data_IF_179447291907
#
_entry.id   IF_179447291907
#
_cell.length_a   1.000
_cell.length_b   1.000
_cell.length_c   1.000
_cell.angle_alpha   90.00
_cell.angle_beta   90.00
_cell.angle_gamma   90.00
#
_symmetry.space_group_name_H-M   'P 1'
#
loop_
_entity.id
_entity.type
_entity.pdbx_description
1 polymer ?
#
# COMPACT_ATOMS: atom_id res chain seq x y z
N UNK A 1 -1.86 12.68 -1.96
CA UNK A 1 -2.56 12.31 -1.09
C UNK A 1 -3.30 11.59 -0.74
N UNK A 2 -2.50 10.82 -0.12
CA UNK A 2 -3.62 9.23 0.99
C UNK A 2 -5.02 9.62 1.95
N UNK A 3 -5.79 9.91 1.09
CA UNK A 3 -7.16 9.90 1.84
C UNK A 3 -7.84 8.19 1.76
N UNK A 4 -7.40 7.44 2.58
CA UNK A 4 -7.96 6.75 3.59
C UNK A 4 -8.73 6.61 4.50
N UNK A 5 -10.26 6.13 4.13
CA UNK A 5 -11.29 5.76 5.25
C UNK A 5 -10.89 4.37 5.83
N UNK A 6 -10.71 4.16 6.90
CA UNK A 6 -10.82 3.40 7.91
C UNK A 6 -11.39 2.03 7.89
N UNK A 7 -10.85 0.99 7.79
CA UNK A 7 -10.96 -0.08 8.47
C UNK A 7 -10.10 -1.25 8.99
N UNK A 8 -10.32 -1.71 10.07
CA UNK A 8 -8.98 -2.91 10.81
C UNK A 8 -9.50 -4.21 10.57
N UNK A 9 -8.96 -4.54 8.95
CA UNK A 9 -9.13 -5.52 8.24
C UNK A 9 -8.67 -6.41 8.40
N UNK A 10 -7.83 -6.84 9.02
CA UNK A 10 -6.05 -7.76 8.82
C UNK A 10 -6.40 -8.43 9.74
N UNK A 11 -7.14 -8.23 11.35
CA UNK A 11 -6.59 -8.89 12.68
C UNK A 11 -6.79 -10.25 12.79
N UNK A 12 -7.38 -10.96 11.43
CA UNK A 12 -7.71 -12.25 11.53
C UNK A 12 -6.88 -13.41 10.44
N UNK A 13 -6.19 -12.67 9.51
CA UNK A 13 -5.38 -13.12 8.69
C UNK A 13 -3.93 -13.50 9.23
N UNK A 14 -3.75 -14.71 9.60
CA UNK A 14 -2.92 -15.03 9.91
C UNK A 14 -1.53 -15.39 8.26
N UNK A 15 -0.55 -14.20 8.09
CA UNK A 15 -0.08 -14.20 6.58
C UNK A 15 1.00 -15.16 6.56
N UNK A 16 0.91 -16.43 7.41
CA UNK A 16 1.73 -17.58 7.63
C UNK A 16 1.02 -18.68 7.71
N UNK A 17 -0.44 -18.82 7.34
CA UNK A 17 -0.74 -19.68 7.03
C UNK A 17 -1.58 -20.40 5.34
N UNK A 18 -0.52 -19.94 4.74
CA UNK A 18 -0.97 -20.35 3.68
C UNK A 18 0.12 -20.31 2.77
N UNK A 19 1.31 -21.10 3.13
CA UNK A 19 2.22 -21.34 1.95
C UNK A 19 1.70 -23.03 1.19
N UNK A 20 1.06 -22.43 0.15
CA UNK A 20 0.93 -23.04 -1.32
C UNK A 20 1.57 -22.44 -2.47
N UNK A 21 3.15 -22.84 -3.06
CA UNK A 21 3.54 -22.41 -4.01
C UNK A 21 3.04 -22.72 -5.35
N UNK A 22 1.95 -21.17 -5.47
CA UNK A 22 1.77 -20.32 -6.81
C UNK A 22 3.06 -20.30 -7.06
N UNK A 23 3.00 -20.45 -8.54
CA UNK A 23 3.73 -20.20 -9.68
C UNK A 23 4.31 -18.45 -8.96
N UNK A 24 5.44 -18.31 -9.13
CA UNK A 24 6.27 -17.15 -8.97
C UNK A 24 5.62 -16.02 -10.20
N UNK A 25 5.25 -15.18 -10.07
CA UNK A 25 4.67 -14.15 -10.95
C UNK A 25 5.94 -13.85 -11.99
N UNK A 26 5.60 -14.20 -13.15
CA UNK A 26 7.18 -14.13 -13.96
C UNK A 26 8.21 -12.82 -13.29
N UNK A 27 9.12 -13.45 -12.54
CA UNK A 27 9.68 -12.36 -11.93
C UNK A 27 10.67 -11.54 -12.31
N UNK A 28 10.32 -10.48 -13.06
CA UNK A 28 11.07 -9.16 -14.13
C UNK A 28 11.54 -8.55 -12.37
N UNK A 29 13.11 -9.35 -12.89
CA UNK A 29 13.92 -8.92 -12.03
C UNK A 29 14.38 -6.78 -11.61
N UNK A 30 14.69 -6.85 -10.54
CA UNK A 30 14.55 -5.43 -10.00
C UNK A 30 16.02 -4.99 -10.57
N UNK A 31 16.27 -3.60 -11.84
CA UNK A 31 17.37 -3.73 -11.77
C UNK A 31 17.75 -2.22 -11.37
N UNK A 32 19.11 -2.20 -9.84
CA UNK A 32 19.26 -1.30 -9.21
C UNK A 32 19.35 0.01 -9.79
N UNK A 33 20.11 0.15 -11.11
CA UNK A 33 20.77 1.44 -11.76
C UNK A 33 19.01 2.09 -11.85
N UNK A 34 18.03 1.64 -12.55
CA UNK A 34 16.92 2.14 -12.82
C UNK A 34 16.23 3.10 -11.44
N UNK A 35 16.38 2.59 -10.36
CA UNK A 35 15.87 2.88 -9.21
C UNK A 35 16.84 4.37 -9.14
N UNK A 36 17.86 4.99 -9.68
CA UNK A 36 18.18 6.21 -9.76
C UNK A 36 19.08 6.25 -8.00
N UNK A 37 18.97 7.63 -7.90
CA UNK A 37 18.77 7.64 -6.53
C UNK A 37 18.21 7.06 -5.44
N UNK A 38 18.19 6.21 -5.55
CA UNK A 38 17.18 5.02 -4.70
C UNK A 38 17.78 3.71 -4.71
N UNK A 39 18.84 3.44 -5.31
CA UNK A 39 19.57 2.23 -5.70
C UNK A 39 19.82 1.73 -4.26
N UNK A 40 20.02 2.62 -3.09
CA UNK A 40 20.49 1.86 -1.94
C UNK A 40 19.09 1.28 -1.13
N UNK A 41 18.59 1.11 -1.51
CA UNK A 41 16.55 0.34 -1.23
C UNK A 41 16.87 -0.75 -2.05
N UNK A 42 17.47 -1.18 -2.68
CA UNK A 42 17.50 -2.44 -3.90
C UNK A 42 17.53 -3.84 -2.58
N UNK A 43 18.07 -3.71 -1.52
CA UNK A 43 18.45 -5.15 -0.87
C UNK A 43 16.95 -5.04 -0.08
N UNK A 44 16.61 -4.06 0.21
CA UNK A 44 15.39 -4.05 0.86
C UNK A 44 14.30 -4.76 0.34
N UNK A 45 14.23 -4.15 -0.82
CA UNK A 45 12.99 -4.53 -2.00
C UNK A 45 13.10 -5.70 -2.34
N UNK A 46 14.54 -6.32 -2.21
CA UNK A 46 14.58 -8.06 -2.97
C UNK A 46 14.51 -8.71 -1.66
N UNK A 47 14.66 -8.71 -0.63
CA UNK A 47 14.33 -9.86 0.82
C UNK A 47 12.93 -9.25 0.65
N UNK A 48 11.92 -8.19 0.88
CA UNK A 48 11.00 -7.85 1.30
C UNK A 48 9.91 -8.90 -0.26
N UNK A 49 10.54 -8.89 -1.28
CA UNK A 49 9.74 -9.48 -2.42
C UNK A 49 10.13 -10.68 -2.04
N UNK A 50 11.12 -11.22 -1.71
CA UNK A 50 11.46 -12.87 -1.30
C UNK A 50 10.70 -13.29 -0.05
N UNK A 51 10.59 -12.44 0.74
CA UNK A 51 9.46 -13.02 2.10
C UNK A 51 7.71 -12.83 1.68
N UNK A 52 7.81 -11.99 0.52
CA UNK A 52 5.77 -11.83 0.50
C UNK A 52 5.41 -12.58 -0.62
N UNK A 53 6.39 -13.01 -1.74
CA UNK A 53 5.99 -13.29 -3.26
C UNK A 53 5.54 -12.02 -4.00
N UNK A 54 5.96 -10.76 -3.47
CA UNK A 54 5.44 -9.45 -4.14
C UNK A 54 6.47 -9.22 -5.06
N UNK A 55 6.47 -9.11 -6.58
CA UNK A 55 7.96 -8.74 -7.36
C UNK A 55 8.53 -7.76 -6.94
N UNK A 56 9.62 -7.36 -6.43
CA UNK A 56 10.71 -6.33 -6.27
C UNK A 56 10.56 -4.99 -6.80
N UNK A 57 10.07 -5.20 -8.41
CA UNK A 57 10.08 -4.02 -9.46
C UNK A 57 7.82 -3.65 -9.09
N UNK A 58 7.67 -4.79 -8.82
CA UNK A 58 6.15 -3.79 -8.50
C UNK A 58 6.38 -3.17 -6.81
N UNK A 59 6.81 -3.44 -5.44
CA UNK A 59 7.46 -2.96 -4.45
C UNK A 59 7.66 -1.45 -5.10
N UNK A 60 8.71 -1.52 -5.85
CA UNK A 60 9.80 -0.10 -5.84
C UNK A 60 8.25 0.83 -6.39
N UNK A 61 7.56 0.27 -7.60
CA UNK A 61 6.54 1.29 -8.09
C UNK A 61 5.16 1.82 -7.25
N UNK A 62 4.69 0.97 -6.32
CA UNK A 62 4.21 1.28 -4.60
C UNK A 62 4.83 2.30 -4.20
N UNK A 63 5.89 2.26 -3.28
CA UNK A 63 6.84 3.13 -2.66
C UNK A 63 7.34 4.23 -3.58
N UNK A 64 7.95 4.05 -4.87
CA UNK A 64 7.73 5.13 -5.69
C UNK A 64 6.53 6.01 -5.91
N UNK A 65 5.41 5.46 -6.11
CA UNK A 65 3.98 6.25 -5.81
C UNK A 65 3.38 6.78 -4.66
N UNK A 66 3.66 6.40 -3.54
CA UNK A 66 3.29 6.55 -2.18
C UNK A 66 4.54 8.29 -1.51
N UNK A 67 6.05 7.36 -1.95
CA UNK A 67 6.81 8.37 -1.42
C UNK A 67 7.15 9.68 -1.78
N UNK A 68 6.82 11.23 -1.29
CA UNK A 68 7.00 12.04 -1.89
C UNK A 68 8.84 12.14 -1.67
N UNK A 69 9.29 12.98 -3.38
CA UNK A 69 10.82 12.54 -3.37
C UNK A 69 11.48 14.31 -2.90
N UNK A 70 12.59 14.34 -2.99
CA UNK A 70 13.54 15.63 -2.86
C UNK A 70 13.73 16.10 -4.32
N UNK A 71 14.50 16.66 -4.53
CA UNK A 71 15.03 17.78 -5.84
C UNK A 71 15.39 16.65 -6.69
N UNK A 72 16.51 15.83 -6.07
CA UNK A 72 17.01 14.75 -6.62
C UNK A 72 16.28 13.39 -6.81
N UNK A 73 15.12 13.63 -6.48
CA UNK A 73 14.26 12.30 -6.83
C UNK A 73 14.58 11.28 -6.02
N UNK A 74 14.91 11.25 -4.66
CA UNK A 74 15.15 10.75 -3.35
C UNK A 74 13.97 10.29 -2.62
N UNK A 75 13.40 9.28 -2.39
CA UNK A 75 12.39 8.77 -1.41
C UNK A 75 12.57 9.65 -0.09
N UNK A 76 11.41 10.50 0.17
CA UNK A 76 12.15 10.83 1.47
C UNK A 76 11.11 10.07 2.41
N UNK A 77 12.12 9.27 3.04
CA UNK A 77 11.70 9.05 4.51
C UNK A 77 10.86 9.68 5.71
N UNK A 78 11.20 10.70 5.87
CA UNK A 78 10.40 12.26 6.71
C UNK A 78 9.40 12.40 5.95
N UNK A 79 8.61 11.80 4.57
CA UNK A 79 7.48 12.12 4.15
C UNK A 79 6.18 12.03 5.10
N UNK A 80 5.60 13.05 5.05
CA UNK A 80 3.89 13.16 5.82
C UNK A 80 2.83 13.94 5.32
N UNK A 81 1.91 14.04 5.33
CA UNK A 81 0.56 14.16 4.50
C UNK A 81 0.18 15.17 6.15
N UNK A 82 0.10 16.57 5.58
CA UNK A 82 -0.57 17.84 6.36
C UNK A 82 -1.88 17.65 6.91
N UNK A 83 -2.79 16.31 6.10
CA UNK A 83 -3.90 16.14 6.47
C UNK A 83 -4.63 14.72 7.22
N UNK A 84 -3.22 13.94 7.44
CA UNK A 84 -3.62 12.76 7.88
C UNK A 84 -2.11 12.42 8.92
N UNK A 85 -2.93 10.97 9.43
CA UNK A 85 -1.25 10.83 10.35
C UNK A 85 -0.61 9.73 9.05
N UNK A 86 -0.69 10.11 7.78
CA UNK A 86 0.15 9.16 6.83
C UNK A 86 1.51 9.90 6.83
N UNK A 87 2.57 9.01 7.21
CA UNK A 87 4.07 8.72 7.38
C UNK A 87 5.05 7.85 6.79
N UNK A 88 6.09 8.37 6.07
CA UNK A 88 7.06 7.38 5.81
C UNK A 88 7.10 6.62 4.67
N UNK A 89 7.65 5.85 3.91
CA UNK A 89 7.91 5.62 2.99
C UNK A 89 6.57 4.92 1.98
N UNK A 90 6.16 4.43 2.57
CA UNK A 90 4.74 3.94 2.75
C UNK A 90 3.27 4.69 3.03
N UNK A 91 3.68 5.69 2.94
CA UNK A 91 2.30 6.35 3.58
C UNK A 91 1.40 6.14 4.62
N UNK A 92 2.24 5.50 5.18
CA UNK A 92 0.61 4.80 6.21
C UNK A 92 0.52 5.63 7.16
N UNK A 93 -0.94 4.90 7.33
CA UNK A 93 -1.80 5.76 8.75
C UNK A 93 -1.24 4.69 9.98
N UNK A 94 -0.99 5.96 11.49
CA UNK A 94 -0.42 5.33 12.55
C UNK A 94 -1.74 3.93 12.53
N UNK A 95 -3.06 3.75 12.38
CA UNK A 95 -3.81 2.93 12.92
C UNK A 95 -3.48 1.45 11.75
N UNK A 96 -3.44 2.23 10.63
CA UNK A 96 -2.96 0.69 9.37
C UNK A 96 -1.24 0.37 9.87
N UNK A 97 -0.35 1.39 10.39
CA UNK A 97 0.39 0.51 11.19
C UNK A 97 0.70 -0.03 11.76
N UNK A 98 0.03 0.30 13.06
CA UNK A 98 -0.33 -0.13 14.40
C UNK A 98 -0.96 -2.00 14.32
N UNK A 99 -2.04 -1.77 13.19
CA UNK A 99 -2.65 -3.11 12.70
C UNK A 99 -1.11 -3.98 12.28
N UNK A 100 -0.53 -3.85 10.98
CA UNK A 100 0.63 -4.47 10.84
C UNK A 100 1.16 -4.82 11.90
N UNK A 101 1.68 -4.41 12.68
CA UNK A 101 2.49 -4.87 13.99
C UNK A 101 1.62 -5.92 14.72
N UNK A 102 0.18 -5.77 14.84
CA UNK A 102 -0.70 -6.72 15.61
C UNK A 102 -1.00 -8.24 14.91
N UNK A 103 -0.56 -7.73 13.34
CA UNK A 103 -0.69 -8.96 12.27
C UNK A 103 0.40 -10.04 12.50
N UNK A 104 -0.22 -11.28 12.45
CA UNK A 104 1.22 -12.45 12.53
C UNK A 104 1.46 -12.50 11.21
N UNK A 105 2.79 -12.80 11.09
CA UNK A 105 3.43 -12.92 10.21
C UNK A 105 3.67 -11.77 9.70
N UNK A 106 3.38 -10.71 9.53
CA UNK A 106 4.10 -9.22 9.25
C UNK A 106 5.71 -9.27 9.75
N UNK A 107 6.38 -8.68 8.86
CA UNK A 107 8.10 -8.36 9.89
C UNK A 107 7.70 -7.39 10.88
N UNK A 108 7.04 -5.98 10.75
CA UNK A 108 6.74 -5.51 11.70
C UNK A 108 6.17 -6.08 13.16
N UNK A 109 5.32 -6.95 12.84
CA UNK A 109 4.97 -8.15 14.17
C UNK A 109 6.22 -8.83 14.94
N UNK A 110 6.67 -9.62 13.96
CA UNK A 110 8.27 -10.07 14.26
C UNK A 110 8.67 -9.02 15.04
N UNK A 111 9.09 -7.87 14.07
CA UNK A 111 9.88 -6.74 15.00
C UNK A 111 9.01 -6.03 16.53
N UNK A 112 7.97 -6.19 16.78
CA UNK A 112 6.97 -5.81 17.90
C UNK A 112 7.06 -7.14 18.70
N UNK A 113 7.26 -7.82 18.29
CA UNK A 113 7.73 -9.01 19.41
C UNK A 113 8.77 -9.21 19.83
N UNK A 114 10.03 -9.29 19.23
CA UNK A 114 11.47 -9.18 19.69
C UNK A 114 11.44 -7.64 20.43
N UNK A 115 10.99 -6.61 20.31
CA UNK A 115 11.10 -5.32 21.18
C UNK A 115 10.14 -5.28 22.16
N UNK A 116 9.27 -6.50 22.67
CA UNK A 116 8.11 -6.97 23.29
C UNK A 116 7.45 -5.96 23.56
N UNK A 117 6.94 -5.36 22.64
CA UNK A 117 5.63 -4.11 22.13
C UNK A 117 4.66 -4.84 22.54
N UNK A 118 4.25 -6.50 22.50
CA UNK A 118 2.79 -6.56 22.10
C UNK A 118 2.73 -6.93 23.19
N UNK A 119 1.24 -6.99 24.51
CA UNK A 119 0.92 -7.83 24.81
C UNK A 119 0.27 -9.48 25.51
N UNK A 120 -0.44 -10.09 26.01
CA UNK A 120 -0.76 -10.94 26.15
C UNK A 120 -1.66 -11.60 24.80
N UNK A 121 -2.63 -10.40 24.50
CA UNK A 121 -3.61 -10.64 23.17
C UNK A 121 -3.04 -10.10 22.01
N UNK A 122 -1.72 -10.17 21.99
CA UNK A 122 -1.25 -9.48 20.64
C UNK A 122 -0.91 -8.10 20.55
N UNK A 123 -1.65 -6.97 21.03
CA UNK A 123 -1.90 -6.21 20.94
C UNK A 123 -0.86 -4.99 21.14
N UNK A 124 -0.56 -3.60 20.79
CA UNK A 124 0.77 -2.98 20.63
C UNK A 124 0.51 -2.21 22.33
N UNK A 125 1.22 -2.57 23.16
CA UNK A 125 1.55 -1.74 24.69
C UNK A 125 0.90 -0.54 24.35
N UNK A 126 0.48 0.91 24.94
CA UNK A 126 0.38 1.91 24.76
C UNK A 126 1.63 2.51 25.08
N UNK A 127 2.18 2.25 26.09
CA UNK A 127 4.02 2.60 25.82
C UNK A 127 5.03 2.41 25.33
N UNK A 128 4.82 1.24 24.33
CA UNK A 128 5.35 1.16 23.25
C UNK A 128 4.75 1.65 21.82
N UNK A 129 3.67 2.43 22.03
CA UNK A 129 3.01 3.08 20.89
C UNK A 129 3.82 4.05 19.68
N UNK A 130 4.96 5.21 20.54
CA UNK A 130 5.20 5.74 20.19
C UNK A 130 6.47 5.43 19.31
N UNK A 131 7.18 4.59 20.00
CA UNK A 131 8.59 4.32 19.79
C UNK A 131 8.42 3.15 18.00
N UNK A 132 7.32 2.45 18.37
CA UNK A 132 6.75 1.88 17.17
C UNK A 132 6.14 2.43 15.72
N UNK A 133 5.42 3.78 16.42
CA UNK A 133 5.09 4.67 14.94
C UNK A 133 6.30 5.01 14.49
N UNK A 134 7.54 5.33 14.83
CA UNK A 134 8.89 5.98 14.80
C UNK A 134 9.42 5.19 13.77
N UNK A 135 9.49 3.78 13.17
CA UNK A 135 9.35 3.30 12.49
C UNK A 135 8.92 3.32 11.24
N UNK A 136 7.80 4.23 11.02
CA UNK A 136 7.35 5.14 9.54
C UNK A 136 8.54 5.55 8.91
N UNK A 137 9.56 6.10 9.54
CA UNK A 137 10.37 6.53 9.32
C UNK A 137 11.62 6.13 8.82
N UNK A 138 11.74 5.05 9.22
CA UNK A 138 12.73 4.21 8.91
C UNK A 138 12.45 3.44 7.46
N UNK A 139 13.68 3.32 6.54
CA UNK A 139 13.20 3.17 4.74
C UNK A 139 12.78 1.59 5.00
N UNK A 140 13.75 0.51 5.68
CA UNK A 140 13.44 -0.45 5.84
C UNK A 140 12.14 -1.13 5.88
N UNK A 141 11.83 -0.64 7.50
CA UNK A 141 10.44 -1.30 7.77
C UNK A 141 9.50 -0.40 6.93
N UNK A 142 9.74 0.50 6.94
CA UNK A 142 8.51 1.17 5.76
C UNK A 142 8.67 0.17 4.26
N UNK A 143 9.59 -0.12 3.88
CA UNK A 143 9.62 -1.10 2.59
C UNK A 143 9.35 -2.49 3.01
N UNK A 144 9.27 -3.16 4.38
CA UNK A 144 8.91 -4.64 4.88
C UNK A 144 7.64 -4.69 4.83
N UNK A 145 7.03 -3.31 5.41
CA UNK A 145 5.56 -3.09 6.08
C UNK A 145 4.59 -2.74 4.73
N UNK A 146 5.04 -2.09 3.38
CA UNK A 146 4.83 -2.01 2.50
C UNK A 146 3.73 -3.18 2.00
N UNK A 147 5.71 -4.35 1.49
CA UNK A 147 4.98 -5.85 0.96
C UNK A 147 4.05 -6.29 1.82
N UNK A 148 4.17 -6.19 3.51
CA UNK A 148 3.25 -7.30 4.08
C UNK A 148 2.02 -6.58 3.86
N UNK A 149 1.75 -5.08 3.51
CA UNK A 149 0.59 -4.77 3.15
C UNK A 149 -0.29 -5.32 1.92
N UNK A 150 0.83 -4.96 0.95
CA UNK A 150 0.81 -5.33 -0.66
C UNK A 150 -0.05 -7.02 -0.79
N UNK A 151 0.86 -7.62 0.35
CA UNK A 151 0.34 -9.35 0.38
C UNK A 151 -1.19 -8.95 1.01
N UNK A 152 -1.15 -9.08 2.06
CA UNK A 152 -2.30 -8.90 3.34
C UNK A 152 -3.67 -8.33 2.15
N UNK A 153 -3.52 -7.19 1.41
CA UNK A 153 -4.17 -7.06 0.48
C UNK A 153 -5.13 -7.58 -0.82
N UNK A 154 -3.93 -8.46 -1.20
CA UNK A 154 -4.09 -9.18 -2.42
C UNK A 154 -4.94 -10.30 -1.42
N UNK A 155 -4.14 -11.30 -0.77
CA UNK A 155 -4.88 -11.80 -0.11
C UNK A 155 -6.29 -12.10 0.09
N UNK A 156 -6.65 -10.86 0.73
CA UNK A 156 -7.93 -10.08 0.60
C UNK A 156 -9.17 -10.44 -0.51
N UNK A 157 -8.28 -9.27 -1.37
CA UNK A 157 -9.04 -9.52 -2.57
C UNK A 157 -9.46 -10.89 -3.28
N UNK A 158 -8.73 -11.72 -3.22
CA UNK A 158 -8.73 -13.36 -3.64
C UNK A 158 -9.60 -13.81 -2.94
N UNK A 159 -9.44 -13.64 -1.71
CA UNK A 159 -10.82 -14.33 -1.07
C UNK A 159 -11.86 -13.91 -1.03
N UNK A 160 -12.20 -12.36 -1.51
CA UNK A 160 -13.08 -12.11 -2.05
C UNK A 160 -13.88 -12.43 -3.35
N UNK A 161 -13.31 -13.19 -3.97
CA UNK A 161 -13.48 -13.30 -5.47
C UNK A 161 -12.81 -12.04 -6.67
N UNK A 162 -11.73 -12.07 -6.44
CA UNK A 162 -11.30 -10.19 -7.01
C UNK A 162 -10.27 -11.11 -7.58
N UNK A 163 -9.88 -11.07 -8.81
CA UNK A 163 -8.65 -11.28 -9.42
C UNK A 163 -7.40 -10.38 -9.32
N UNK A 164 -5.98 -10.28 -9.20
CA UNK A 164 -5.20 -9.96 -8.15
C UNK A 164 -4.38 -9.77 -9.64
N UNK A 165 -4.25 -10.30 -10.86
CA UNK A 165 -3.28 -10.29 -12.05
C UNK A 165 -2.57 -11.53 -11.76
N UNK A 166 -2.03 -11.64 -13.42
CA UNK A 166 -0.72 -12.83 -13.11
C UNK A 166 0.84 -12.14 -13.36
N UNK A 167 0.69 -10.82 -13.65
CA UNK A 167 2.25 -10.25 -13.79
C UNK A 167 2.42 -9.17 -12.50
N UNK A 168 3.26 -8.20 -12.73
CA UNK A 168 3.98 -8.06 -11.75
C UNK A 168 3.21 -5.96 -12.05
N UNK A 169 3.06 -6.07 -13.10
CA UNK A 169 2.07 -4.97 -13.29
C UNK A 169 0.24 -4.96 -12.76
N UNK A 170 -0.08 -5.65 -13.02
CA UNK A 170 -1.13 -6.14 -12.65
C UNK A 170 -0.80 -6.68 -11.21
N UNK A 171 -0.48 -7.27 -10.04
CA UNK A 171 -0.35 -7.17 -9.16
C UNK A 171 0.04 -5.93 -8.65
N UNK A 172 1.16 -4.87 -9.13
CA UNK A 172 1.47 -3.74 -8.22
C UNK A 172 -0.25 -2.86 -8.58
N UNK A 173 -0.99 -2.78 -9.47
CA UNK A 173 -2.11 -1.86 -9.13
C UNK A 173 -2.71 -2.48 -8.68
N UNK A 174 -3.01 -3.41 -8.52
CA UNK A 174 -4.35 -4.02 -7.43
C UNK A 174 -3.84 -3.61 -6.06
N UNK A 175 -2.76 -4.23 -5.30
CA UNK A 175 -2.06 -3.97 -4.40
C UNK A 175 -2.22 -2.56 -4.09
N UNK A 176 -1.92 -1.71 -5.04
CA UNK A 176 -2.07 -0.11 -4.90
C UNK A 176 -3.37 0.46 -4.65
N UNK A 177 -4.15 -0.54 -5.73
CA UNK A 177 -5.88 0.11 -5.22
C UNK A 177 -6.30 -0.24 -3.89
N UNK A 178 -6.05 -0.78 -3.23
CA UNK A 178 -6.50 -1.78 -2.19
C UNK A 178 -5.60 -1.02 -0.79
N UNK A 179 -4.21 -0.49 -1.44
CA UNK A 179 -3.62 0.50 -0.54
C UNK A 179 -4.38 1.83 -0.38
N UNK A 180 -4.59 2.49 -1.66
CA UNK A 180 -5.16 3.78 -2.02
C UNK A 180 -6.94 4.36 -1.35
N UNK A 181 -7.50 2.85 -1.56
CA UNK A 181 -8.77 2.91 -1.39
C UNK A 181 -9.01 2.39 0.11
N UNK A 182 -8.07 1.77 0.28
CA UNK A 182 -8.68 0.56 1.80
C UNK A 182 -9.49 -0.18 1.43
N UNK A 183 -8.84 -2.11 1.50
CA UNK A 183 -9.70 -3.03 1.12
C UNK A 183 -10.66 -2.90 0.65
N UNK A 184 -11.89 -2.59 2.14
CA UNK A 184 -13.19 -2.72 1.48
C UNK A 184 -13.85 -2.17 0.51
N UNK A 185 -13.39 -1.05 0.29
CA UNK A 185 -13.37 -0.32 -0.95
C UNK A 185 -12.92 -0.54 -2.40
N UNK A 186 -11.69 -0.99 -2.27
CA UNK A 186 -11.35 -1.72 -3.27
C UNK A 186 -12.00 -2.99 -4.00
N UNK A 187 -12.28 -4.13 -2.94
CA UNK A 187 -13.32 -5.26 -3.35
C UNK A 187 -14.67 -4.36 -4.39
N UNK A 188 -15.42 -3.19 -3.61
CA UNK A 188 -16.61 -3.19 -4.38
C UNK A 188 -16.31 -1.86 -5.66
N UNK A 189 -15.17 -1.65 -5.31
CA UNK A 189 -14.59 -0.87 -6.97
C UNK A 189 -14.09 -1.60 -7.65
N UNK A 190 -13.59 -2.94 -7.64
CA UNK A 190 -13.13 -4.00 -8.81
C UNK A 190 -14.45 -5.21 -9.20
N UNK A 191 -15.37 -5.11 -8.02
CA UNK A 191 -16.32 -5.74 -8.34
C UNK A 191 -17.47 -5.55 -9.07
N UNK A 192 -18.32 -4.14 -8.59
CA UNK A 192 -19.55 -4.13 -8.31
C UNK A 192 -19.50 -2.26 -8.92
N UNK A 193 -18.19 -1.81 -9.09
CA UNK A 193 -18.70 0.15 -8.70
C UNK A 193 -18.91 0.43 -7.25
N UNK A 194 -18.76 1.10 -7.05
CA UNK A 194 -18.65 2.21 -5.77
C UNK A 194 -20.04 3.27 -6.31
N UNK A 195 -20.65 3.31 -5.40
CA UNK A 195 -21.94 4.42 -5.35
C UNK A 195 -21.19 5.41 -5.66
N UNK A 196 -22.30 6.53 -6.11
CA UNK A 196 -21.76 7.97 -6.40
C UNK A 196 -21.76 8.93 -5.18
N UNK A 197 -22.46 8.86 -4.15
CA UNK A 197 -22.30 9.16 -2.78
C UNK A 197 -20.71 8.82 -2.03
N UNK A 198 -20.61 7.73 -2.60
CA UNK A 198 -19.18 7.01 -1.69
C UNK A 198 -17.97 7.46 -2.78
N UNK A 199 -18.25 7.36 -4.35
CA UNK A 199 -17.27 7.82 -5.16
C UNK A 199 -16.90 9.44 -4.87
N UNK A 200 -17.84 10.24 -5.00
CA UNK A 200 -17.81 11.58 -4.75
C UNK A 200 -16.94 11.90 -3.50
N UNK A 201 -17.33 11.29 -2.23
CA UNK A 201 -16.40 11.76 -1.07
C UNK A 201 -15.16 11.47 -1.34
N UNK A 202 -14.63 10.19 -1.97
CA UNK A 202 -13.28 9.61 -2.07
C UNK A 202 -12.58 10.68 -3.07
N UNK A 203 -12.91 10.82 -4.21
CA UNK A 203 -12.95 12.03 -5.10
C UNK A 203 -12.65 13.51 -4.54
N UNK A 204 -13.45 13.75 -3.85
CA UNK A 204 -12.95 15.31 -3.01
C UNK A 204 -11.96 15.72 -2.15
N UNK A 205 -12.23 13.96 -1.33
CA UNK A 205 -10.91 13.82 -0.61
C UNK A 205 -9.78 13.42 -0.97
N UNK A 206 -9.81 13.15 -2.19
CA UNK A 206 -8.44 12.74 -3.04
C UNK A 206 -7.76 13.93 -3.66
N UNK A 207 -8.87 14.64 -4.52
CA UNK A 207 -8.47 15.95 -5.48
C UNK A 207 -8.89 17.24 -5.14
N UNK A 208 -9.38 16.72 -4.03
CA UNK A 208 -10.48 18.30 -3.48
C UNK A 208 -11.14 18.82 -4.51
N UNK A 209 -12.28 19.42 -3.69
CA UNK A 209 -13.46 19.96 -4.04
C UNK A 209 -14.00 20.72 -5.34
N UNK A 210 -12.81 21.30 -5.63
CA UNK A 210 -12.96 22.12 -6.74
C UNK A 210 -13.13 21.33 -8.32
N UNK A 211 -11.82 20.40 -8.46
CA UNK A 211 -11.77 19.29 -9.26
C UNK A 211 -12.27 18.35 -9.27
N UNK A 212 -13.01 17.97 -8.10
CA UNK A 212 -13.80 16.66 -8.16
C UNK A 212 -14.95 17.38 -8.87
N UNK A 213 -15.72 18.59 -8.59
CA UNK A 213 -16.65 19.06 -8.81
C UNK A 213 -16.61 19.38 -10.39
N UNK A 214 -15.60 19.66 -11.00
CA UNK A 214 -15.55 19.83 -12.39
C UNK A 214 -15.13 18.20 -13.30
N UNK A 215 -14.72 17.31 -12.36
CA UNK A 215 -14.70 15.76 -13.41
C UNK A 215 -15.60 15.46 -12.77
N UNK A 216 -17.00 15.53 -12.20
CA UNK A 216 -18.06 15.28 -12.03
C UNK A 216 -18.91 16.00 -13.23
N UNK A 217 -19.13 17.26 -13.27
CA UNK A 217 -19.47 18.32 -14.30
C UNK A 217 -19.16 17.30 -15.64
N UNK A 218 -18.09 17.18 -16.13
CA UNK A 218 -17.50 16.36 -17.17
C UNK A 218 -18.38 15.15 -17.59
N UNK A 219 -18.29 14.38 -16.40
CA UNK A 219 -18.67 12.55 -16.56
C UNK A 219 -20.10 12.68 -16.45
N UNK A 220 -21.29 12.92 -15.60
CA UNK A 220 -21.98 12.88 -15.76
C UNK A 220 -22.70 12.24 -14.08
N UNK A 221 -21.57 11.72 -13.76
CA UNK A 221 -22.02 11.37 -12.17
C UNK A 221 -20.55 10.65 -11.40
N UNK A 222 -20.54 11.09 -10.26
CA UNK A 222 -19.76 10.82 -9.53
C UNK A 222 -18.68 9.52 -9.46
N UNK A 223 -19.79 8.41 -9.88
CA UNK A 223 -18.77 7.22 -9.82
C UNK A 223 -18.04 7.24 -10.98
N UNK A 224 -18.16 7.39 -12.62
CA UNK A 224 -17.83 7.69 -13.47
C UNK A 224 -16.55 8.45 -13.34
N UNK A 225 -16.75 9.59 -12.64
CA UNK A 225 -15.81 10.45 -12.46
C UNK A 225 -14.41 10.44 -11.80
N UNK A 226 -14.88 9.72 -10.62
CA UNK A 226 -14.20 9.23 -9.60
C UNK A 226 -12.96 7.48 -10.32
N UNK A 227 -13.86 6.39 -11.33
CA UNK A 227 -13.11 5.73 -11.76
C UNK A 227 -11.90 5.85 -13.00
N UNK A 228 -12.52 7.12 -13.87
CA UNK A 228 -11.60 7.28 -14.80
C UNK A 228 -10.54 8.14 -14.23
N UNK A 229 -10.85 9.02 -13.02
CA UNK A 229 -9.45 9.70 -12.55
C UNK A 229 -8.37 8.84 -11.99
N UNK A 230 -9.09 7.65 -11.01
CA UNK A 230 -8.48 6.82 -10.35
C UNK A 230 -7.41 5.65 -11.35
N UNK A 231 -8.27 5.20 -12.29
CA UNK A 231 -7.30 4.71 -13.48
C UNK A 231 -6.18 5.15 -14.13
N UNK A 232 -6.60 6.47 -14.51
CA UNK A 232 -5.46 6.88 -14.89
C UNK A 232 -4.68 7.50 -14.07
N UNK A 233 -4.76 7.79 -12.87
CA UNK A 233 -3.82 8.11 -11.71
C UNK A 233 -2.92 6.80 -11.47
N UNK A 234 -3.44 5.55 -11.21
CA UNK A 234 -2.74 4.25 -10.72
C UNK A 234 -1.69 3.85 -12.36
N UNK A 235 -2.71 3.63 -13.57
CA UNK A 235 -1.92 3.42 -14.83
C UNK A 235 -0.60 4.32 -14.89
N UNK A 236 -0.64 5.70 -14.41
CA UNK A 236 0.69 6.54 -14.93
C UNK A 236 1.34 6.70 -13.60
N UNK A 237 0.99 6.52 -12.16
CA UNK A 237 2.38 6.15 -11.56
C UNK A 237 2.34 4.58 -11.02
N UNK A 238 2.23 3.69 -11.54
CA UNK A 238 2.29 2.41 -10.88
C UNK A 238 2.54 1.99 -12.22
N UNK A 239 4.21 1.85 -11.97
CA UNK A 239 4.56 1.33 -13.30
C UNK A 239 6.12 0.52 -13.35
N UNK A 240 5.86 -1.20 -12.57
CA UNK A 240 6.86 -1.66 -12.50
C UNK A 240 8.04 -1.71 -13.45
N UNK A 241 7.69 -1.76 -14.81
CA UNK A 241 8.28 -2.10 -16.22
C UNK A 241 9.82 -0.89 -15.73
N UNK A 242 9.33 0.29 -14.92
CA UNK A 242 10.39 1.41 -14.62
C UNK A 242 11.86 1.22 -14.25
N UNK A 243 11.87 0.06 -13.39
CA UNK A 243 12.38 -0.75 -12.22
C UNK A 243 12.85 -2.17 -13.01
N UNK A 244 12.64 -2.54 -14.04
CA UNK A 244 12.84 -3.87 -14.46
C UNK A 244 13.81 -3.84 -15.74
#
# INVERSE_FOLDING_TARGET
>A
MAAVLHSPEFRDIDLRSLEASEPAVAAITLDPARLGANARHAPALERAAERTGIPATALAAIVNAEAAKDSAGQWNTYSRNSRSSAAGLGQFLSRTWEGMAETRGTWLNQTAQAKGWLDRSGQVRPAARAEMLQLRYNATASIETTADYAQANLKLLKRSGVATGEDASAVARTAYLAHHLGPGDAIKYLKTGLTDERAGLLLRAQIGGGRASQAIARTGDASAAHRAWLDNYVGSRVRPERYA
#
